data_IF_619426858642
#
_entry.id   IF_619426858642
#
_cell.length_a   1.000
_cell.length_b   1.000
_cell.length_c   1.000
_cell.angle_alpha   90.00
_cell.angle_beta   90.00
_cell.angle_gamma   90.00
#
_symmetry.space_group_name_H-M   'P 1'
#
loop_
_entity.id
_entity.type
_entity.pdbx_description
1 polymer ?
#
# COMPACT_ATOMS: atom_id res chain seq x y z
N UNK A 1 -32.57 16.77 28.44
CA UNK A 1 -34.07 17.03 27.97
C UNK A 1 -34.76 15.72 27.98
N UNK A 2 -33.84 14.58 27.82
CA UNK A 2 -34.00 13.15 27.97
C UNK A 2 -35.14 13.41 29.79
N UNK A 3 -34.49 14.31 30.79
CA UNK A 3 -34.99 14.45 31.99
C UNK A 3 -36.47 14.80 32.15
N UNK A 4 -36.86 15.63 30.95
CA UNK A 4 -38.56 15.97 31.44
C UNK A 4 -39.53 15.00 31.06
N UNK A 5 -38.91 13.69 30.57
CA UNK A 5 -40.04 12.33 30.29
C UNK A 5 -39.76 11.70 31.50
N UNK A 6 -38.82 11.53 32.76
CA UNK A 6 -39.01 10.84 33.33
C UNK A 6 -39.36 10.80 34.77
N UNK A 7 -39.68 12.29 35.21
CA UNK A 7 -40.26 12.77 36.48
C UNK A 7 -41.63 14.14 36.39
N UNK A 8 -42.47 14.00 37.17
CA UNK A 8 -43.48 14.46 36.84
C UNK A 8 -43.53 16.15 37.21
N UNK A 9 -43.22 16.74 36.15
CA UNK A 9 -42.80 18.57 36.05
C UNK A 9 -43.76 18.99 37.30
N UNK A 10 -44.76 19.05 37.72
CA UNK A 10 -46.17 19.22 38.80
C UNK A 10 -45.18 18.88 39.78
N UNK A 11 -44.95 17.76 40.38
CA UNK A 11 -44.44 17.17 41.25
C UNK A 11 -42.63 17.75 41.77
N UNK A 12 -42.37 17.09 40.71
CA UNK A 12 -40.62 18.13 40.66
C UNK A 12 -40.93 19.63 41.35
N UNK A 13 -41.38 20.77 40.48
CA UNK A 13 -42.33 22.02 41.09
C UNK A 13 -42.31 22.27 42.41
N UNK A 14 -42.93 20.62 43.13
CA UNK A 14 -43.16 20.53 44.77
C UNK A 14 -41.86 20.21 45.33
N UNK A 15 -40.48 20.17 45.10
CA UNK A 15 -40.07 18.80 45.41
C UNK A 15 -39.88 18.04 45.79
N UNK A 16 -40.80 17.02 44.92
CA UNK A 16 -41.71 16.09 45.01
C UNK A 16 -41.15 14.93 43.75
N UNK A 17 -40.55 14.42 43.77
CA UNK A 17 -40.23 13.67 42.36
C UNK A 17 -40.65 11.93 42.53
N UNK A 18 -41.68 12.30 41.54
CA UNK A 18 -42.62 11.21 41.08
C UNK A 18 -42.61 10.68 39.98
N UNK A 19 -42.54 9.31 39.39
CA UNK A 19 -42.26 9.10 37.87
C UNK A 19 -43.77 9.56 36.94
N UNK A 20 -43.17 9.89 35.71
CA UNK A 20 -44.45 10.59 34.78
C UNK A 20 -44.86 9.13 34.12
N UNK A 21 -45.91 8.73 34.05
CA UNK A 21 -46.51 7.60 33.07
C UNK A 21 -46.81 8.18 32.30
N UNK A 22 -47.57 9.18 31.71
CA UNK A 22 -47.68 10.39 30.35
C UNK A 22 -46.69 11.47 30.07
N UNK A 23 -47.15 11.83 29.11
CA UNK A 23 -46.09 12.87 28.50
C UNK A 23 -47.33 13.53 27.56
N UNK A 24 -47.73 15.11 28.02
CA UNK A 24 -48.32 16.06 27.11
C UNK A 24 -47.41 16.81 26.27
N UNK A 25 -47.94 16.48 25.24
CA UNK A 25 -47.25 17.35 23.85
C UNK A 25 -47.39 18.72 24.13
N UNK A 26 -48.52 19.00 24.02
CA UNK A 26 -49.34 20.72 24.42
C UNK A 26 -48.28 21.48 25.63
N UNK A 27 -47.85 21.03 26.72
CA UNK A 27 -47.42 21.28 27.49
C UNK A 27 -45.69 20.83 27.71
N UNK A 28 -45.12 20.03 27.13
CA UNK A 28 -43.63 19.29 26.50
C UNK A 28 -43.55 18.91 28.23
N UNK A 29 -43.94 18.34 29.01
CA UNK A 29 -44.09 17.84 30.29
C UNK A 29 -44.49 16.68 30.61
N UNK A 30 -43.66 15.52 31.19
CA UNK A 30 -44.43 14.60 32.07
C UNK A 30 -45.26 14.88 33.01
N UNK A 31 -46.06 14.04 33.38
CA UNK A 31 -47.31 13.67 34.72
C UNK A 31 -47.18 12.36 35.16
N UNK A 32 -47.05 12.64 36.43
CA UNK A 32 -47.58 11.35 37.06
C UNK A 32 -49.06 10.82 37.02
N UNK A 33 -49.50 9.76 37.48
CA UNK A 33 -51.28 9.42 37.41
C UNK A 33 -52.01 10.26 38.07
N UNK A 34 -51.44 11.25 39.04
CA UNK A 34 -52.29 11.70 39.82
C UNK A 34 -52.39 13.06 39.36
N UNK A 35 -51.17 13.93 38.95
CA UNK A 35 -51.23 15.13 37.97
C UNK A 35 -51.98 15.04 36.76
N UNK A 36 -51.97 13.53 36.20
CA UNK A 36 -52.54 13.29 34.88
C UNK A 36 -54.42 13.67 34.99
N UNK A 37 -54.37 13.12 36.22
CA UNK A 37 -55.99 13.15 35.99
C UNK A 37 -56.75 14.70 36.66
N UNK A 38 -56.15 15.14 37.62
CA UNK A 38 -56.23 17.07 37.38
C UNK A 38 -55.97 17.48 35.88
N UNK A 39 -54.89 17.44 35.08
CA UNK A 39 -54.53 17.55 33.41
C UNK A 39 -55.79 17.41 33.07
N UNK A 40 -56.39 16.28 32.75
CA UNK A 40 -57.16 15.68 32.20
C UNK A 40 -58.81 16.96 32.47
N UNK A 41 -59.01 16.68 33.85
CA UNK A 41 -60.39 17.14 33.88
C UNK A 41 -60.57 19.13 34.02
N UNK A 42 -59.08 19.76 34.27
CA UNK A 42 -58.79 21.27 33.84
C UNK A 42 -59.65 21.53 32.43
N UNK A 43 -60.45 23.02 33.03
CA UNK A 43 -60.72 23.38 31.80
C UNK A 43 -60.07 24.09 30.81
N UNK A 44 -58.46 24.39 31.39
CA UNK A 44 -57.46 25.00 30.39
C UNK A 44 -56.84 23.91 29.65
N UNK A 45 -56.54 22.26 30.42
CA UNK A 45 -55.66 21.54 29.55
C UNK A 45 -56.58 19.76 29.05
N UNK A 46 -57.96 20.19 29.56
CA UNK A 46 -58.61 19.42 29.52
C UNK A 46 -58.61 18.50 27.56
N UNK A 47 -58.13 19.63 27.07
CA UNK A 47 -58.01 19.44 25.56
C UNK A 47 -56.60 19.03 24.87
N UNK A 48 -55.79 18.75 25.45
CA UNK A 48 -54.55 18.53 25.25
C UNK A 48 -54.02 17.20 25.06
N UNK A 49 -52.98 17.06 24.37
CA UNK A 49 -52.63 15.12 23.77
C UNK A 49 -51.71 14.98 24.80
N UNK A 50 -52.11 13.54 25.31
CA UNK A 50 -51.58 12.83 26.06
C UNK A 50 -51.24 11.77 25.59
N UNK A 51 -49.73 10.80 25.85
CA UNK A 51 -48.91 10.13 25.04
C UNK A 51 -48.78 9.26 26.39
N UNK A 52 -49.14 7.76 26.68
CA UNK A 52 -48.20 7.23 27.80
C UNK A 52 -46.82 7.14 27.50
N UNK A 53 -45.46 7.31 28.46
CA UNK A 53 -44.65 7.03 28.67
C UNK A 53 -43.76 5.89 27.69
N UNK A 54 -44.44 4.76 28.14
CA UNK A 54 -44.16 3.56 27.03
C UNK A 54 -44.39 3.48 25.84
N UNK A 55 -45.25 4.20 25.39
CA UNK A 55 -44.86 4.67 23.91
C UNK A 55 -44.38 5.96 23.21
N UNK A 56 -44.26 6.71 23.97
CA UNK A 56 -42.78 7.83 23.83
C UNK A 56 -41.68 6.80 23.35
N UNK A 57 -41.52 6.21 24.07
CA UNK A 57 -39.87 5.90 24.11
C UNK A 57 -39.42 4.98 22.97
N UNK A 58 -40.54 4.41 22.16
CA UNK A 58 -40.85 3.70 20.78
C UNK A 58 -40.42 4.69 19.78
N UNK A 59 -41.15 6.12 19.78
CA UNK A 59 -40.78 6.79 18.85
C UNK A 59 -39.20 7.26 18.69
N UNK A 60 -38.71 7.77 17.31
CA UNK A 60 -37.42 8.38 17.04
C UNK A 60 -37.59 9.44 17.89
N UNK A 61 -36.13 10.05 18.49
CA UNK A 61 -36.01 11.23 19.04
C UNK A 61 -36.62 12.32 18.25
N UNK A 62 -35.95 12.08 16.83
CA UNK A 62 -36.63 13.19 15.59
C UNK A 62 -38.15 13.81 15.70
N UNK A 63 -39.01 12.47 16.17
CA UNK A 63 -40.04 12.47 15.96
C UNK A 63 -40.79 13.31 17.04
N UNK A 64 -40.14 12.71 18.01
CA UNK A 64 -40.79 14.02 19.23
C UNK A 64 -39.97 15.64 19.68
N UNK A 65 -39.08 15.48 19.18
CA UNK A 65 -38.63 17.14 18.89
C UNK A 65 -39.36 18.19 17.91
N UNK A 66 -40.67 16.91 16.94
CA UNK A 66 -41.23 17.83 16.48
C UNK A 66 -42.39 18.99 16.84
N UNK A 67 -41.83 20.40 16.85
CA UNK A 67 -42.73 21.53 17.65
C UNK A 67 -43.84 21.73 16.46
N UNK A 68 -44.93 21.89 17.39
CA UNK A 68 -46.35 21.46 17.44
C UNK A 68 -46.84 23.45 17.03
N UNK A 69 -46.14 24.19 17.08
CA UNK A 69 -46.14 25.53 17.15
C UNK A 69 -45.25 26.27 15.57
N UNK A 70 -45.27 27.41 15.60
CA UNK A 70 -44.46 28.22 14.47
C UNK A 70 -43.48 28.60 15.06
N UNK A 71 -42.23 28.40 14.25
CA UNK A 71 -40.97 28.85 14.79
C UNK A 71 -40.89 30.08 14.75
N UNK A 72 -41.38 31.13 14.12
CA UNK A 72 -41.47 32.74 13.56
C UNK A 72 -42.48 33.11 14.70
N UNK A 73 -43.49 32.68 15.53
CA UNK A 73 -44.80 33.50 15.81
C UNK A 73 -45.31 32.80 17.12
N UNK A 74 -44.63 31.35 17.31
CA UNK A 74 -44.65 30.81 18.49
C UNK A 74 -46.66 30.13 18.83
N UNK A 75 -47.22 30.37 17.66
CA UNK A 75 -48.81 30.22 17.85
C UNK A 75 -48.46 28.60 16.92
N UNK A 76 -49.54 28.10 17.80
CA UNK A 76 -50.41 26.74 16.93
C UNK A 76 -50.56 26.50 15.23
N UNK A 77 -50.15 25.49 14.42
CA UNK A 77 -49.78 25.63 13.46
C UNK A 77 -51.81 25.06 12.99
N UNK A 78 -52.37 26.04 12.19
CA UNK A 78 -53.75 25.91 12.07
C UNK A 78 -54.20 25.89 10.80
N UNK A 79 -53.33 26.31 9.35
CA UNK A 79 -53.92 26.05 7.96
C UNK A 79 -52.12 25.59 7.45
N UNK A 80 -52.80 24.92 6.39
CA UNK A 80 -51.50 24.27 5.49
C UNK A 80 -51.87 24.98 3.72
N UNK A 81 -50.69 25.50 3.89
CA UNK A 81 -50.37 26.16 2.46
C UNK A 81 -49.90 25.70 1.29
N UNK A 82 -50.72 25.25 0.80
CA UNK A 82 -50.23 23.97 -0.37
C UNK A 82 -49.31 24.80 -1.42
N UNK A 83 -49.53 26.18 -1.78
CA UNK A 83 -48.53 26.67 -2.67
C UNK A 83 -46.87 26.67 -2.33
N UNK A 84 -46.88 26.34 -1.04
CA UNK A 84 -45.38 26.23 -0.48
C UNK A 84 -45.11 25.18 0.82
N UNK A 85 -46.17 24.01 0.42
CA UNK A 85 -45.69 23.00 0.70
C UNK A 85 -45.41 22.79 2.61
N UNK A 86 -46.25 23.44 3.16
CA UNK A 86 -45.60 24.13 4.55
C UNK A 86 -47.03 24.29 5.21
N UNK A 87 -46.96 23.93 7.10
CA UNK A 87 -48.34 24.25 7.77
C UNK A 87 -47.83 25.73 8.44
N UNK A 88 -48.77 26.51 8.71
CA UNK A 88 -49.05 27.80 8.85
C UNK A 88 -49.65 28.51 10.26
N UNK A 89 -49.16 29.15 11.27
CA UNK A 89 -50.07 29.55 11.98
C UNK A 89 -51.27 31.21 11.15
N UNK A 90 -51.93 31.89 12.11
CA UNK A 90 -52.91 32.44 11.25
C UNK A 90 -52.02 33.99 11.01
N UNK A 91 -50.65 34.41 11.72
CA UNK A 91 -49.97 35.24 11.32
C UNK A 91 -49.35 34.84 10.33
N UNK A 92 -48.48 34.08 10.08
CA UNK A 92 -48.12 33.13 8.38
C UNK A 92 -48.56 33.32 7.26
N UNK A 93 -50.02 33.46 7.56
CA UNK A 93 -50.75 33.53 6.13
C UNK A 93 -51.05 35.12 5.83
N UNK A 94 -51.03 36.22 6.94
CA UNK A 94 -51.28 37.81 6.64
C UNK A 94 -49.58 38.34 6.21
N UNK A 95 -49.01 37.39 7.05
CA UNK A 95 -47.35 38.30 6.50
C UNK A 95 -46.41 37.70 5.61
N UNK A 96 -46.67 36.20 5.23
CA UNK A 96 -45.22 36.01 4.31
C UNK A 96 -46.22 34.73 3.58
N UNK A 97 -47.56 34.46 3.14
CA UNK A 97 -48.24 34.07 2.38
C UNK A 97 -49.79 34.66 1.92
N UNK A 98 -49.62 36.28 1.94
CA UNK A 98 -50.52 36.95 1.75
C UNK A 98 -51.02 36.61 0.51
N UNK A 99 -50.42 36.35 -0.79
CA UNK A 99 -50.28 36.01 -2.22
C UNK A 99 -50.84 34.55 -2.05
N UNK A 100 -51.17 33.57 -1.06
CA UNK A 100 -51.16 32.45 -1.48
C UNK A 100 -52.69 32.36 -1.79
N UNK A 101 -53.19 32.18 -2.38
CA UNK A 101 -54.86 31.51 -2.93
C UNK A 101 -55.26 30.44 -2.39
N UNK A 102 -54.42 29.44 -2.51
CA UNK A 102 -54.39 28.14 -2.27
C UNK A 102 -54.24 27.96 -0.65
N UNK A 103 -54.84 27.98 0.02
CA UNK A 103 -55.11 27.55 1.67
C UNK A 103 -55.72 26.43 2.45
N UNK A 104 -55.68 26.04 3.03
CA UNK A 104 -56.47 24.85 3.08
C UNK A 104 -56.73 24.51 5.11
N UNK A 105 -57.24 24.26 5.82
CA UNK A 105 -57.20 24.09 7.26
C UNK A 105 -56.45 22.74 7.77
N UNK A 106 -55.83 22.80 8.42
CA UNK A 106 -54.39 21.64 8.53
C UNK A 106 -55.55 20.46 9.64
N UNK A 107 -56.63 20.64 9.58
CA UNK A 107 -57.03 19.32 10.56
C UNK A 107 -57.46 18.84 9.16
N UNK A 108 -57.91 19.04 7.67
CA UNK A 108 -58.52 18.84 6.60
C UNK A 108 -57.33 17.71 6.22
N UNK A 109 -56.15 18.33 6.11
CA UNK A 109 -55.23 17.37 5.24
C UNK A 109 -54.47 16.47 6.71
N UNK A 110 -54.43 16.44 7.86
CA UNK A 110 -54.44 15.41 8.56
C UNK A 110 -55.44 14.58 8.67
N UNK A 111 -56.31 14.54 8.59
CA UNK A 111 -57.30 13.58 8.00
C UNK A 111 -56.99 12.68 6.91
N UNK A 112 -56.57 13.53 5.74
CA UNK A 112 -56.45 13.03 4.19
C UNK A 112 -54.86 12.04 4.32
N UNK A 113 -53.96 12.59 4.80
CA UNK A 113 -52.91 12.23 5.73
C UNK A 113 -52.83 10.83 6.25
N UNK A 114 -53.77 10.70 6.92
CA UNK A 114 -53.83 9.30 7.57
C UNK A 114 -54.53 8.65 6.65
N UNK A 115 -55.10 8.67 5.96
CA UNK A 115 -55.71 7.87 4.35
C UNK A 115 -54.61 7.83 3.31
N UNK A 116 -53.63 8.23 3.16
CA UNK A 116 -52.72 8.51 2.62
C UNK A 116 -51.89 7.81 2.30
N UNK A 117 -51.96 6.80 0.72
CA UNK A 117 -50.80 5.64 0.88
C UNK A 117 -49.50 6.79 0.70
N UNK A 118 -49.01 7.91 0.40
CA UNK A 118 -47.29 8.22 0.50
C UNK A 118 -46.89 8.34 2.32
N UNK A 119 -47.62 8.13 3.21
CA UNK A 119 -47.08 7.36 4.39
C UNK A 119 -47.05 5.86 4.38
N UNK A 120 -47.57 4.70 3.63
CA UNK A 120 -47.55 3.68 3.42
C UNK A 120 -46.18 3.62 2.63
N UNK A 121 -46.29 4.16 1.20
CA UNK A 121 -45.16 4.21 0.89
C UNK A 121 -43.60 4.40 1.52
N UNK A 122 -43.51 5.85 2.29
CA UNK A 122 -42.84 5.71 3.18
C UNK A 122 -42.17 4.80 4.36
N UNK A 123 -43.32 4.12 5.05
CA UNK A 123 -42.99 2.76 5.77
C UNK A 123 -42.75 1.73 5.48
N UNK A 124 -42.53 1.36 3.86
CA UNK A 124 -42.22 0.72 2.84
C UNK A 124 -40.77 0.44 2.97
N UNK A 125 -40.54 1.80 2.13
CA UNK A 125 -39.24 2.33 2.14
C UNK A 125 -38.46 2.21 3.30
N UNK A 126 -38.74 2.55 4.50
CA UNK A 126 -38.13 1.99 6.17
C UNK A 126 -37.57 1.08 5.78
N UNK A 127 -38.47 -0.22 5.86
CA UNK A 127 -38.59 -1.29 6.05
C UNK A 127 -36.98 -1.86 4.54
N UNK A 128 -37.00 -1.34 3.69
CA UNK A 128 -36.23 -1.93 2.80
C UNK A 128 -34.86 -1.31 3.09
N UNK A 129 -34.58 0.15 3.41
CA UNK A 129 -33.34 0.56 4.30
C UNK A 129 -32.89 -0.05 5.57
N UNK A 130 -33.87 -1.19 6.58
CA UNK A 130 -33.48 -1.38 7.20
C UNK A 130 -32.77 -2.87 6.89
N UNK A 131 -33.77 -3.42 6.12
CA UNK A 131 -33.43 -5.26 5.40
C UNK A 131 -31.98 -4.88 4.94
N UNK A 132 -31.35 -3.37 4.02
CA UNK A 132 -30.26 -3.60 3.12
C UNK A 132 -29.47 -3.11 4.22
N UNK A 133 -29.71 -2.09 5.57
CA UNK A 133 -28.37 -1.96 6.75
C UNK A 133 -28.02 -3.48 7.46
N UNK A 134 -29.10 -4.79 7.60
CA UNK A 134 -29.16 -5.84 8.18
C UNK A 134 -28.17 -7.08 7.30
N UNK A 135 -28.48 -6.11 5.63
CA UNK A 135 -27.58 -7.11 4.42
C UNK A 135 -25.95 -6.43 5.00
N UNK A 136 -25.72 -5.24 4.86
CA UNK A 136 -24.38 -4.65 5.17
C UNK A 136 -23.70 -5.35 6.14
N UNK A 137 -24.33 -5.08 7.50
CA UNK A 137 -23.94 -5.17 8.47
C UNK A 137 -23.61 -7.06 8.80
N UNK A 138 -24.38 -7.64 8.08
CA UNK A 138 -23.60 -9.01 7.92
C UNK A 138 -22.41 -9.87 7.32
N UNK A 139 -22.51 -8.39 5.88
CA UNK A 139 -21.35 -8.92 5.13
C UNK A 139 -19.92 -7.96 5.81
N UNK A 140 -20.27 -7.08 6.16
CA UNK A 140 -18.91 -6.30 7.32
C UNK A 140 -18.63 -7.26 7.99
N UNK A 141 -19.36 -8.31 9.17
CA UNK A 141 -19.16 -8.92 10.19
C UNK A 141 -18.63 -9.92 9.59
N UNK A 142 -19.09 -10.85 8.16
CA UNK A 142 -18.19 -11.89 7.23
C UNK A 142 -16.76 -11.84 6.75
N UNK A 143 -16.86 -10.18 6.69
CA UNK A 143 -15.41 -9.94 5.95
C UNK A 143 -14.64 -9.77 7.40
N UNK A 144 -14.54 -9.69 8.05
CA UNK A 144 -13.86 -9.27 9.59
C UNK A 144 -13.61 -10.79 9.67
N UNK A 145 -14.48 -12.04 9.68
CA UNK A 145 -13.76 -13.00 10.17
C UNK A 145 -12.66 -13.97 8.80
N UNK A 146 -13.43 -13.50 7.61
CA UNK A 146 -12.47 -13.43 6.42
C UNK A 146 -11.34 -13.23 6.69
N UNK A 147 -11.01 -11.83 7.03
CA UNK A 147 -9.80 -11.22 7.38
C UNK A 147 -8.72 -11.67 8.14
N UNK A 148 -9.52 -12.22 9.57
CA UNK A 148 -8.65 -12.94 10.56
C UNK A 148 -8.04 -14.42 10.34
N UNK A 149 -9.44 -15.07 8.94
CA UNK A 149 -8.52 -16.04 8.62
C UNK A 149 -7.41 -16.10 7.94
N UNK A 150 -7.15 -14.79 6.66
CA UNK A 150 -6.65 -15.38 5.95
C UNK A 150 -5.18 -14.21 6.73
N UNK A 151 -5.14 -13.48 7.33
CA UNK A 151 -3.98 -13.02 8.70
C UNK A 151 -3.65 -13.98 8.74
N UNK A 152 -4.14 -15.31 9.42
CA UNK A 152 -3.42 -16.72 10.10
C UNK A 152 -3.06 -17.48 9.06
N UNK A 153 -3.44 -17.55 7.48
CA UNK A 153 -2.90 -18.18 6.64
C UNK A 153 -1.43 -17.80 6.63
N UNK A 154 -1.53 -16.30 6.02
CA UNK A 154 -0.25 -15.77 5.75
C UNK A 154 1.42 -15.61 6.71
N UNK A 155 0.47 -15.75 8.27
CA UNK A 155 1.52 -16.09 9.18
C UNK A 155 2.08 -17.64 9.26
N UNK A 156 1.01 -18.40 9.15
CA UNK A 156 1.77 -19.37 8.49
C UNK A 156 2.63 -19.99 7.51
N UNK A 157 2.44 -19.29 6.41
CA UNK A 157 2.67 -19.47 5.27
C UNK A 157 4.66 -18.64 5.30
N UNK A 158 4.42 -17.16 6.12
CA UNK A 158 5.88 -16.49 6.49
C UNK A 158 6.32 -17.72 7.33
N UNK A 159 5.99 -18.60 8.55
CA UNK A 159 6.64 -19.29 9.32
C UNK A 159 7.44 -20.70 8.36
N UNK A 160 6.49 -21.05 7.11
CA UNK A 160 7.11 -22.18 6.90
C UNK A 160 8.35 -22.01 5.51
N UNK A 161 7.82 -20.73 5.39
CA UNK A 161 9.00 -20.63 4.48
C UNK A 161 10.26 -19.80 4.87
N UNK A 162 10.38 -19.31 6.26
CA UNK A 162 11.31 -19.45 7.13
C UNK A 162 11.91 -20.91 7.96
N UNK A 163 11.06 -21.86 8.25
CA UNK A 163 11.67 -22.98 8.35
C UNK A 163 12.13 -24.08 7.17
N UNK A 164 11.71 -23.85 5.78
CA UNK A 164 12.23 -23.73 4.73
C UNK A 164 14.28 -23.55 4.27
N UNK A 165 14.41 -22.04 4.97
CA UNK A 165 15.03 -21.37 4.38
C UNK A 165 16.24 -21.90 5.75
N UNK A 166 15.80 -22.10 6.75
CA UNK A 166 16.88 -22.81 7.54
C UNK A 166 17.07 -24.15 8.02
N UNK A 167 16.40 -25.25 7.02
CA UNK A 167 16.54 -26.84 6.88
C UNK A 167 17.10 -26.65 5.86
N UNK A 168 17.56 -25.42 4.53
CA UNK A 168 18.23 -25.30 3.49
C UNK A 168 19.51 -24.72 3.77
N UNK A 169 20.18 -24.00 5.14
CA UNK A 169 21.56 -23.67 6.02
C UNK A 169 22.01 -24.46 6.47
N UNK A 170 21.01 -25.53 7.44
CA UNK A 170 21.86 -26.29 7.60
C UNK A 170 22.05 -27.66 6.77
N UNK A 171 21.56 -27.94 5.73
CA UNK A 171 22.20 -28.95 5.16
C UNK A 171 23.41 -28.60 3.94
N UNK A 172 23.65 -26.72 3.81
CA UNK A 172 24.79 -26.53 3.24
C UNK A 172 25.92 -26.34 4.30
N UNK A 173 25.82 -26.15 5.93
CA UNK A 173 26.23 -26.51 6.66
C UNK A 173 26.64 -27.86 7.12
N UNK A 174 26.32 -29.18 7.00
CA UNK A 174 26.41 -30.18 7.04
C UNK A 174 27.45 -30.55 5.96
N UNK A 175 26.77 -30.30 4.33
CA UNK A 175 27.86 -30.92 3.57
C UNK A 175 29.06 -29.84 2.85
N UNK A 176 29.08 -28.85 3.58
CA UNK A 176 30.37 -28.25 3.93
C UNK A 176 31.43 -28.75 5.07
N UNK A 177 31.33 -29.43 6.07
CA UNK A 177 31.59 -30.24 7.17
C UNK A 177 32.15 -31.50 6.99
N UNK A 178 31.03 -32.35 5.78
CA UNK A 178 31.30 -33.19 5.19
C UNK A 178 32.35 -33.19 4.13
N UNK A 179 32.81 -32.01 3.41
CA UNK A 179 33.62 -31.99 2.33
C UNK A 179 35.13 -31.56 3.00
N UNK A 180 35.19 -30.77 3.99
CA UNK A 180 36.30 -30.33 5.45
C UNK A 180 36.72 -31.85 5.52
N UNK A 181 36.19 -32.78 6.11
CA UNK A 181 36.41 -34.15 6.58
C UNK A 181 36.82 -34.94 5.89
N UNK A 182 36.58 -34.94 4.56
CA UNK A 182 36.91 -35.66 3.84
C UNK A 182 38.14 -35.46 2.76
N UNK A 183 38.92 -34.02 2.73
CA UNK A 183 39.64 -33.50 2.51
C UNK A 183 40.42 -33.10 3.32
N UNK A 184 40.14 -33.75 5.26
CA UNK A 184 41.38 -33.44 6.46
C UNK A 184 41.96 -35.18 6.22
N UNK A 185 41.03 -35.89 5.96
CA UNK A 185 41.00 -37.31 5.35
C UNK A 185 41.84 -37.72 4.74
N UNK A 186 41.91 -37.32 3.90
CA UNK A 186 42.68 -37.69 2.52
C UNK A 186 44.09 -37.00 2.71
N UNK A 187 44.28 -35.39 3.10
CA UNK A 187 45.69 -35.48 3.41
C UNK A 187 46.02 -36.04 4.41
N UNK A 188 45.58 -36.51 5.80
CA UNK A 188 45.89 -37.06 6.72
C UNK A 188 46.86 -38.19 6.48
N UNK A 189 45.83 -39.29 5.39
CA UNK A 189 46.46 -40.62 4.58
C UNK A 189 47.56 -40.61 4.10
N UNK A 190 48.18 -39.12 3.52
CA UNK A 190 49.29 -38.79 2.94
C UNK A 190 50.32 -39.16 3.42
N UNK A 191 50.10 -38.10 4.69
CA UNK A 191 51.31 -38.49 6.09
C UNK A 191 51.17 -39.79 6.65
N UNK A 192 50.20 -40.38 6.50
CA UNK A 192 50.84 -41.83 7.08
C UNK A 192 51.25 -42.85 6.40
N UNK A 193 51.13 -42.40 5.02
CA UNK A 193 51.77 -43.33 3.90
C UNK A 193 53.20 -42.83 3.83
N UNK A 194 53.17 -41.77 3.89
CA UNK A 194 54.74 -41.11 4.11
C UNK A 194 55.90 -41.15 5.25
N UNK A 195 55.27 -41.15 6.44
CA UNK A 195 55.60 -42.20 7.61
C UNK A 195 56.22 -43.14 7.44
N UNK A 196 55.05 -44.28 7.34
CA UNK A 196 55.53 -45.45 6.96
C UNK A 196 56.86 -45.61 6.11
N UNK A 197 56.51 -45.14 5.06
CA UNK A 197 57.58 -45.48 3.87
C UNK A 197 59.04 -44.66 4.49
N UNK A 198 59.28 -43.60 5.48
CA UNK A 198 60.41 -43.55 5.81
C UNK A 198 60.67 -44.03 7.09
N UNK A 199 59.37 -44.61 7.57
CA UNK A 199 60.07 -46.00 8.88
C UNK A 199 60.93 -47.09 8.37
N UNK A 200 60.14 -47.55 7.33
CA UNK A 200 60.38 -48.46 6.29
C UNK A 200 62.12 -48.07 6.09
N UNK A 201 62.54 -47.12 5.45
CA UNK A 201 63.91 -46.83 4.96
C UNK A 201 65.20 -46.44 6.68
N UNK A 202 64.03 -46.05 7.62
CA UNK A 202 64.95 -45.97 8.86
C UNK A 202 65.20 -47.30 9.17
N UNK A 203 64.55 -48.21 9.45
CA UNK A 203 64.81 -49.96 9.85
C UNK A 203 65.91 -50.21 9.21
N UNK A 204 65.79 -50.19 7.94
CA UNK A 204 66.81 -50.42 6.25
C UNK A 204 67.88 -50.35 6.58
N UNK A 205 68.09 -48.99 6.73
CA UNK A 205 69.61 -48.32 7.31
C UNK A 205 70.29 -48.59 9.16
N UNK A 206 69.23 -49.18 9.91
CA UNK A 206 69.43 -49.34 11.11
C UNK A 206 69.80 -50.68 11.18
N UNK A 207 69.49 -52.02 10.23
CA UNK A 207 69.75 -53.27 9.99
C UNK A 207 71.07 -53.67 9.68
N UNK A 208 71.97 -52.43 9.90
CA UNK A 208 73.53 -52.57 9.08
C UNK A 208 74.76 -53.07 10.31
N UNK A 209 74.14 -52.84 11.28
CA UNK A 209 74.90 -53.10 12.24
C UNK A 209 75.68 -53.96 13.22
N UNK A 210 74.75 -55.37 13.21
CA UNK A 210 75.01 -56.03 14.44
C UNK A 210 75.92 -57.46 14.12
N UNK A 211 76.35 -57.41 12.70
CA UNK A 211 77.07 -58.93 12.71
C UNK A 211 78.01 -58.64 11.26
N UNK A 212 79.40 -57.89 11.26
CA UNK A 212 80.33 -58.11 10.99
C UNK A 212 81.59 -58.21 11.11
N UNK A 213 82.92 -59.26 10.41
CA UNK A 213 84.05 -58.78 10.73
C UNK A 213 84.35 -57.48 10.54
N UNK A 214 85.81 -57.25 11.06
CA UNK A 214 86.22 -56.01 10.87
C UNK A 214 86.92 -55.57 9.77
N UNK A 215 87.10 -56.37 8.74
CA UNK A 215 87.61 -55.87 7.38
C UNK A 215 85.94 -55.96 6.67
N UNK A 216 85.10 -56.68 6.79
CA UNK A 216 83.72 -56.22 6.29
C UNK A 216 83.26 -54.89 7.21
N UNK A 217 83.58 -54.41 7.99
CA UNK A 217 83.12 -53.34 9.13
C UNK A 217 83.43 -52.22 7.90
N UNK A 218 84.75 -52.51 7.74
CA UNK A 218 85.59 -51.03 7.14
C UNK A 218 85.22 -51.27 5.52
N UNK A 219 84.86 -52.36 4.81
CA UNK A 219 83.86 -51.97 3.72
C UNK A 219 82.59 -51.90 3.78
N UNK A 220 81.82 -51.85 4.37
CA UNK A 220 80.28 -51.54 5.09
C UNK A 220 80.91 -49.76 5.33
N UNK A 221 82.02 -49.38 5.95
CA UNK A 221 82.21 -47.92 6.44
C UNK A 221 82.56 -47.17 4.54
N UNK A 222 83.24 -47.77 4.01
CA UNK A 222 83.36 -47.35 2.61
C UNK A 222 82.24 -47.15 1.57
N UNK A 223 81.27 -48.59 1.77
CA UNK A 223 80.14 -48.29 1.26
C UNK A 223 78.85 -47.94 1.62
N UNK A 224 79.28 -47.41 3.00
CA UNK A 224 78.02 -46.58 3.84
C UNK A 224 78.43 -44.56 3.39
N UNK A 225 79.32 -44.40 2.95
CA UNK A 225 80.11 -42.96 2.84
C UNK A 225 79.33 -42.41 1.46
N UNK A 226 79.58 -43.90 0.77
CA UNK A 226 79.26 -43.22 -0.64
C UNK A 226 77.56 -43.44 -0.55
N UNK A 227 77.06 -44.45 0.60
CA UNK A 227 75.35 -44.36 0.32
C UNK A 227 74.74 -43.12 1.51
N UNK A 228 75.68 -42.42 2.20
CA UNK A 228 75.35 -41.30 2.86
C UNK A 228 75.60 -39.85 1.91
N UNK A 229 75.91 -39.67 1.35
CA UNK A 229 76.19 -38.45 0.21
C UNK A 229 74.81 -39.24 -0.51
N UNK A 230 74.41 -40.04 -1.19
CA UNK A 230 72.98 -40.15 -1.00
C UNK A 230 71.83 -39.77 -0.25
N UNK A 231 71.77 -40.93 0.76
CA UNK A 231 70.89 -40.11 1.89
C UNK A 231 70.84 -38.51 2.27
N UNK A 232 72.17 -38.06 2.40
CA UNK A 232 72.04 -36.56 2.10
C UNK A 232 71.31 -35.91 1.05
N UNK A 233 72.02 -36.05 -0.10
CA UNK A 233 71.12 -35.64 -1.33
C UNK A 233 69.93 -35.85 -1.15
N UNK A 234 69.66 -37.24 -0.68
CA UNK A 234 67.76 -37.25 -0.91
C UNK A 234 67.35 -36.78 0.56
N UNK A 235 68.25 -36.40 1.51
CA UNK A 235 67.11 -35.64 2.70
C UNK A 235 66.94 -34.41 2.87
N UNK A 236 68.13 -33.30 1.51
CA UNK A 236 67.86 -32.16 0.71
C UNK A 236 66.86 -31.61 -0.40
N UNK A 237 67.04 -33.25 -1.16
CA UNK A 237 66.01 -32.83 -2.43
C UNK A 237 64.66 -32.83 -1.66
N UNK A 238 64.45 -33.77 -0.58
CA UNK A 238 63.20 -34.27 0.48
C UNK A 238 63.02 -32.93 1.09
N UNK A 239 63.44 -32.33 1.59
CA UNK A 239 63.20 -30.85 2.74
C UNK A 239 63.04 -29.83 0.80
N UNK A 240 63.21 -29.86 0.32
CA UNK A 240 63.24 -28.89 -0.51
C UNK A 240 61.73 -28.90 -1.59
N UNK A 241 61.44 -30.55 -1.12
CA UNK A 241 60.03 -31.35 -2.06
C UNK A 241 58.89 -30.63 -1.53
N UNK A 242 57.13 -30.19 -2.36
CA UNK A 242 56.35 -30.12 -1.68
C UNK A 242 55.73 -31.00 -0.88
N UNK A 243 56.06 -32.36 -0.76
CA UNK A 243 55.91 -33.17 0.50
C UNK A 243 56.21 -32.64 2.05
N UNK A 244 56.77 -31.70 1.95
CA UNK A 244 57.64 -31.40 3.09
C UNK A 244 56.52 -29.58 3.53
N UNK A 245 55.28 -29.07 2.63
CA UNK A 245 55.56 -27.99 2.95
C UNK A 245 53.91 -27.98 4.25
N UNK A 246 53.81 -27.09 4.94
CA UNK A 246 53.30 -27.29 6.05
C UNK A 246 51.66 -27.28 5.55
N UNK A 247 50.97 -28.24 5.81
CA UNK A 247 49.64 -28.15 5.57
C UNK A 247 48.48 -27.07 6.00
N UNK A 248 47.97 -26.00 5.41
CA UNK A 248 47.48 -25.31 6.26
C UNK A 248 45.73 -25.44 5.61
N UNK A 249 44.70 -25.78 6.28
CA UNK A 249 43.07 -25.19 6.05
C UNK A 249 42.87 -23.90 6.01
N UNK A 250 42.44 -23.26 5.36
CA UNK A 250 41.48 -22.33 5.41
C UNK A 250 40.42 -22.36 4.56
N UNK A 251 39.35 -21.93 5.26
CA UNK A 251 38.34 -21.60 4.44
C UNK A 251 38.05 -20.13 4.11
N UNK A 252 37.76 -19.98 2.70
CA UNK A 252 37.93 -18.22 1.95
C UNK A 252 36.40 -18.09 1.84
N UNK A 253 36.12 -17.33 2.99
CA UNK A 253 34.82 -16.36 2.86
C UNK A 253 34.73 -15.77 1.39
N UNK A 254 33.12 -16.44 0.98
CA UNK A 254 32.69 -15.75 -0.48
C UNK A 254 32.54 -14.34 0.04
N UNK A 255 32.90 -13.45 -0.54
CA UNK A 255 31.99 -11.94 -0.21
C UNK A 255 30.56 -11.81 -0.41
N UNK A 256 30.23 -12.69 -1.03
CA UNK A 256 28.48 -13.11 -1.20
C UNK A 256 27.90 -13.22 0.10
N UNK A 257 28.77 -13.68 1.28
CA UNK A 257 28.50 -14.13 2.17
C UNK A 257 28.21 -12.93 3.39
N UNK A 258 29.19 -12.18 3.63
CA UNK A 258 29.43 -10.90 4.23
C UNK A 258 28.42 -9.85 3.54
N UNK A 259 27.63 -9.62 2.33
CA UNK A 259 26.62 -8.69 2.42
C UNK A 259 24.96 -9.43 2.70
N UNK A 260 25.12 -10.63 3.28
CA UNK A 260 23.80 -10.79 3.87
C UNK A 260 23.56 -10.60 5.31
N UNK A 261 23.62 -9.08 4.93
CA UNK A 261 23.31 -8.37 6.22
C UNK A 261 21.94 -7.35 6.31
N UNK A 262 21.30 -7.83 5.26
CA UNK A 262 20.01 -7.06 4.75
C UNK A 262 18.51 -7.88 4.40
N UNK A 263 18.56 -9.05 5.20
CA UNK A 263 16.95 -9.15 5.34
C UNK A 263 16.21 -8.06 6.19
N UNK A 264 16.08 -6.99 5.41
CA UNK A 264 14.77 -5.84 6.16
C UNK A 264 13.60 -5.55 6.27
N UNK A 265 13.35 -6.45 5.79
CA UNK A 265 12.00 -7.38 5.33
C UNK A 265 12.06 -8.41 4.58
N UNK A 266 11.04 -9.85 4.65
CA UNK A 266 11.29 -10.77 3.77
C UNK A 266 10.13 -10.78 2.00
N UNK A 267 9.50 -9.59 2.19
CA UNK A 267 8.17 -9.15 1.87
C UNK A 267 7.41 -7.81 2.27
N UNK A 268 6.75 -7.58 0.96
CA UNK A 268 5.56 -6.27 1.89
C UNK A 268 4.62 -6.46 1.58
N UNK A 269 3.75 -6.48 2.63
CA UNK A 269 2.22 -6.56 2.38
C UNK A 269 1.46 -5.76 2.26
N UNK A 270 0.86 -5.89 1.28
CA UNK A 270 0.15 -5.15 0.32
C UNK A 270 -1.60 -5.46 0.61
N UNK A 271 -2.36 -4.45 0.58
CA UNK A 271 -3.30 -4.64 1.46
C UNK A 271 -4.74 -3.80 -0.04
N UNK A 272 -4.85 -4.98 -0.70
CA UNK A 272 -5.84 -4.55 -1.93
C UNK A 272 -7.67 -4.46 -1.43
N UNK A 273 -8.02 -3.21 -1.37
CA UNK A 273 -9.53 -2.96 -1.27
C UNK A 273 -10.14 -3.34 -2.65
N UNK A 274 -10.35 -4.10 -2.64
CA UNK A 274 -11.78 -4.75 -3.39
C UNK A 274 -13.19 -4.36 -3.02
N UNK A 275 -14.16 -3.73 -4.30
CA UNK A 275 -15.09 -2.93 -3.66
C UNK A 275 -15.86 -4.37 -3.57
N UNK A 276 -17.05 -4.22 -2.52
CA UNK A 276 -17.95 -5.13 -2.39
C UNK A 276 -19.35 -5.66 -3.34
N UNK A 277 -19.43 -6.85 -3.72
CA UNK A 277 -20.25 -7.26 -4.65
C UNK A 277 -21.63 -7.02 -4.37
N UNK A 278 -22.42 -6.49 -3.40
CA UNK A 278 -23.38 -6.26 -2.35
C UNK A 278 -23.99 -5.62 -3.54
N UNK A 279 -25.16 -5.98 -4.33
CA UNK A 279 -25.89 -5.18 -5.08
C UNK A 279 -27.32 -4.90 -4.18
N UNK A 280 -27.21 -3.45 -4.08
CA UNK A 280 -28.37 -2.38 -3.04
C UNK A 280 -29.28 -2.32 -3.88
N UNK A 281 -30.29 -3.00 -4.07
CA UNK A 281 -31.70 -2.28 -4.47
C UNK A 281 -31.56 -0.61 -4.26
N UNK A 282 -31.88 -0.20 -5.71
CA UNK A 282 -32.20 1.43 -5.92
C UNK A 282 -33.40 1.49 -6.67
N UNK A 283 -33.98 2.73 -5.42
CA UNK A 283 -35.19 3.12 -6.62
C UNK A 283 -35.14 4.76 -6.41
N UNK A 284 -35.16 4.94 -7.79
CA UNK A 284 -34.87 6.24 -8.36
C UNK A 284 -36.05 7.58 -7.50
N UNK A 285 -35.10 7.79 -6.64
CA UNK A 285 -35.90 9.26 -6.12
C UNK A 285 -35.60 10.64 -6.71
N UNK A 286 -35.63 11.17 -6.81
CA UNK A 286 -35.62 12.49 -7.61
C UNK A 286 -34.97 13.96 -6.30
N UNK A 287 -33.95 14.35 -7.75
CA UNK A 287 -32.79 14.78 -7.65
C UNK A 287 -32.97 16.00 -5.71
N UNK A 288 -31.78 16.29 -4.80
CA UNK A 288 -31.50 17.42 -4.63
C UNK A 288 -29.83 17.02 -4.02
N UNK A 289 -29.45 18.20 -4.29
CA UNK A 289 -27.40 18.50 -3.39
C UNK A 289 -27.64 19.58 -2.83
N UNK A 290 -26.22 20.42 -1.76
CA UNK A 290 -25.56 19.78 -1.49
C UNK A 290 -24.43 20.37 -0.33
N UNK A 291 -23.42 20.61 0.14
CA UNK A 291 -22.54 19.41 0.98
C UNK A 291 -22.46 19.88 2.19
N UNK A 292 -21.53 18.79 3.16
CA UNK A 292 -21.21 19.17 4.42
C UNK A 292 -19.14 18.89 4.50
N UNK A 293 -18.59 19.34 4.98
CA UNK A 293 -16.97 19.90 4.99
C UNK A 293 -16.66 19.57 6.10
N UNK A 294 -15.63 18.92 6.95
CA UNK A 294 -14.46 18.82 7.71
C UNK A 294 -13.79 18.15 7.86
N UNK A 295 -12.30 18.29 8.24
CA UNK A 295 -10.96 17.60 7.65
C UNK A 295 -10.14 16.89 8.88
N UNK A 296 -9.83 15.94 8.22
CA UNK A 296 -8.88 15.18 8.73
C UNK A 296 -8.31 13.65 7.55
N UNK A 297 -7.21 12.69 7.91
CA UNK A 297 -5.67 13.67 8.04
C UNK A 297 -5.19 13.88 6.15
N UNK A 298 -4.38 14.41 6.48
CA UNK A 298 -3.46 14.15 5.30
C UNK A 298 -2.88 12.85 4.56
N UNK A 299 -4.13 11.91 4.03
CA UNK A 299 -3.40 10.92 2.77
C UNK A 299 -3.51 11.76 1.64
N UNK A 300 -2.49 11.11 0.71
CA UNK A 300 -2.64 12.04 -0.71
C UNK A 300 -4.17 11.51 -1.82
N UNK A 301 -5.39 12.32 -1.19
CA UNK A 301 -6.48 12.34 -1.69
C UNK A 301 -7.01 13.65 -2.64
N UNK A 302 -7.57 13.52 -3.02
CA UNK A 302 -8.50 14.73 -4.40
C UNK A 302 -7.22 15.45 -4.64
N UNK A 303 -5.99 14.70 -5.65
CA UNK A 303 -5.15 15.02 -6.85
C UNK A 303 -6.17 15.58 -8.01
N UNK A 304 -7.14 16.29 -8.26
CA UNK A 304 -7.93 16.97 -9.27
C UNK A 304 -7.35 17.44 -10.20
N UNK A 305 -7.20 16.17 -11.16
CA UNK A 305 -6.76 16.63 -12.39
C UNK A 305 -7.62 17.26 -13.63
N UNK A 306 -7.90 19.03 -12.98
CA UNK A 306 -8.36 19.86 -14.23
C UNK A 306 -7.62 19.76 -15.53
N UNK A 307 -7.95 19.42 -16.62
CA UNK A 307 -7.87 19.36 -18.35
C UNK A 307 -7.72 21.23 -18.74
N UNK A 308 -6.75 21.59 -18.16
CA UNK A 308 -6.62 23.08 -18.47
C UNK A 308 -6.74 23.07 -19.73
N UNK A 309 -5.76 22.34 -20.57
CA UNK A 309 -5.45 22.86 -23.06
C UNK A 309 -5.81 21.03 -23.01
N UNK A 310 -6.52 20.15 -23.48
CA UNK A 310 -6.26 19.72 -24.74
C UNK A 310 -5.21 19.75 -26.27
N UNK A 311 -4.07 19.53 -26.09
CA UNK A 311 -3.01 19.63 -27.23
C UNK A 311 -3.29 18.88 -28.27
N UNK A 312 -3.66 18.81 -29.51
CA UNK A 312 -3.70 17.94 -30.31
C UNK A 312 -1.90 17.80 -31.30
N UNK A 313 -1.44 17.01 -30.31
CA UNK A 313 -0.46 16.35 -30.75
C UNK A 313 -0.11 15.99 -32.03
N UNK A 314 -0.98 15.23 -33.14
CA UNK A 314 -0.57 14.52 -33.90
C UNK A 314 0.02 13.74 -34.02
N UNK A 315 0.24 12.53 -32.92
CA UNK A 315 0.83 11.66 -32.01
C UNK A 315 0.35 10.48 -31.99
N UNK A 316 0.07 9.01 -32.62
CA UNK A 316 -0.41 7.81 -32.14
C UNK A 316 0.40 7.49 -31.14
N UNK A 317 0.36 6.47 -30.28
CA UNK A 317 1.38 5.44 -29.00
C UNK A 317 2.22 6.26 -28.65
N UNK A 318 2.16 7.69 -28.14
CA UNK A 318 3.14 8.45 -27.49
C UNK A 318 3.21 7.24 -25.57
N UNK A 319 4.56 7.38 -25.68
CA UNK A 319 5.45 6.16 -24.62
C UNK A 319 5.86 7.24 -23.52
N UNK A 320 6.31 8.62 -23.53
CA UNK A 320 7.06 9.20 -22.51
C UNK A 320 6.50 10.54 -22.44
N UNK A 321 6.34 11.69 -21.61
CA UNK A 321 6.48 12.65 -21.91
C UNK A 321 7.20 13.44 -20.78
N UNK A 322 7.75 14.95 -21.06
CA UNK A 322 7.87 15.82 -19.78
C UNK A 322 7.24 17.25 -19.97
N UNK A 323 7.14 17.96 -19.23
CA UNK A 323 7.32 19.61 -19.01
C UNK A 323 8.50 19.94 -18.37
N UNK A 324 9.16 20.79 -19.64
CA UNK A 324 9.80 21.75 -18.86
C UNK A 324 9.72 23.61 -18.08
N UNK A 325 10.42 23.52 -17.14
CA UNK A 325 9.65 24.78 -16.55
C UNK A 325 9.31 26.28 -17.27
N UNK A 326 9.68 26.28 -18.88
CA UNK A 326 9.24 26.96 -19.34
C UNK A 326 8.05 26.87 -20.79
N UNK A 327 7.23 25.87 -20.10
CA UNK A 327 6.06 25.44 -20.73
C UNK A 327 6.26 24.50 -22.01
N UNK A 328 7.43 24.52 -22.09
CA UNK A 328 7.64 23.33 -23.32
C UNK A 328 7.70 21.65 -22.98
N UNK A 329 6.69 21.18 -23.57
CA UNK A 329 6.63 20.12 -23.62
C UNK A 329 6.99 19.35 -24.60
N UNK A 330 8.29 17.88 -24.41
CA UNK A 330 8.44 17.09 -25.11
C UNK A 330 7.68 15.01 -25.12
N UNK A 331 7.60 15.15 -26.25
CA UNK A 331 6.65 13.46 -26.42
C UNK A 331 7.86 12.55 -27.36
N UNK A 332 7.63 11.42 -26.69
CA UNK A 332 8.38 10.18 -27.31
C UNK A 332 7.37 9.77 -28.15
N UNK A 333 7.33 8.98 -29.28
CA UNK A 333 6.15 8.59 -30.20
C UNK A 333 6.78 6.92 -30.71
N UNK A 334 6.42 6.23 -30.62
CA UNK A 334 6.55 4.56 -30.98
C UNK A 334 6.02 4.53 -32.28
N UNK A 335 4.94 4.25 -32.86
CA UNK A 335 4.86 4.10 -34.04
C UNK A 335 5.01 4.84 -35.41
N UNK A 336 5.67 6.01 -35.04
CA UNK A 336 6.10 6.88 -35.38
C UNK A 336 7.44 7.20 -35.68
N UNK A 337 8.05 6.32 -34.66
CA UNK A 337 9.70 6.77 -34.67
C UNK A 337 10.18 8.07 -34.26
N UNK A 338 9.81 8.55 -33.21
CA UNK A 338 9.78 10.08 -33.73
C UNK A 338 9.59 11.21 -31.97
N UNK A 339 10.47 11.73 -31.98
CA UNK A 339 10.45 12.92 -30.84
C UNK A 339 9.67 14.21 -31.08
N UNK A 340 8.61 14.94 -30.24
CA UNK A 340 8.22 16.00 -31.44
C UNK A 340 8.23 16.56 -29.79
N UNK A 341 9.00 18.27 -29.78
CA UNK A 341 8.72 18.91 -28.65
C UNK A 341 8.17 20.07 -28.76
N UNK A 342 7.13 20.44 -28.10
CA UNK A 342 6.41 21.91 -28.58
C UNK A 342 6.76 22.98 -27.70
N UNK A 343 6.96 24.61 -27.93
CA UNK A 343 7.54 25.73 -27.18
C UNK A 343 6.15 26.43 -27.35
N UNK A 344 6.03 27.54 -27.09
CA UNK A 344 4.96 28.46 -27.34
C UNK A 344 5.60 29.07 -28.03
N UNK A 345 5.94 29.20 -28.84
CA UNK A 345 6.56 29.86 -30.09
C UNK A 345 6.97 28.82 -31.29
N UNK A 346 7.65 27.85 -30.75
CA UNK A 346 8.14 26.67 -31.93
C UNK A 346 7.93 25.57 -31.96
N UNK A 347 7.68 24.78 -32.86
CA UNK A 347 7.61 23.07 -32.86
C UNK A 347 8.57 22.26 -33.24
N UNK A 348 9.21 21.92 -32.62
CA UNK A 348 10.37 20.96 -33.71
C UNK A 348 10.11 19.39 -33.63
N UNK A 349 10.62 18.80 -34.41
CA UNK A 349 9.99 17.34 -34.58
C UNK A 349 11.52 16.48 -34.99
N UNK A 350 11.92 15.62 -34.46
CA UNK A 350 12.93 14.60 -34.70
C UNK A 350 12.62 13.57 -35.16
N UNK A 351 12.24 13.09 -36.24
CA UNK A 351 11.90 12.06 -37.30
C UNK A 351 12.83 10.86 -38.10
N UNK A 352 13.75 10.34 -37.25
CA UNK A 352 14.77 9.42 -38.05
C UNK A 352 14.34 8.04 -37.69
N UNK A 353 14.14 7.12 -38.24
CA UNK A 353 13.82 5.69 -37.83
C UNK A 353 14.74 4.72 -37.48
N UNK A 354 16.18 5.48 -38.33
CA UNK A 354 17.67 4.34 -37.69
C UNK A 354 18.29 4.85 -36.59
N UNK A 355 17.71 5.87 -35.96
CA UNK A 355 18.12 6.56 -34.73
C UNK A 355 17.00 6.29 -33.40
N UNK A 356 15.56 6.54 -33.84
CA UNK A 356 14.72 6.32 -32.82
C UNK A 356 13.71 5.31 -33.28
N UNK A 357 14.69 3.99 -33.18
CA UNK A 357 13.75 2.56 -33.05
C UNK A 357 13.12 2.74 -31.89
N UNK A 358 11.86 2.45 -31.84
CA UNK A 358 10.91 2.16 -30.31
C UNK A 358 11.53 3.45 -29.48
N UNK A 359 11.28 4.70 -29.61
CA UNK A 359 11.53 5.27 -27.89
C UNK A 359 10.58 5.47 -27.46
N UNK A 360 10.98 5.10 -25.93
CA UNK A 360 10.30 5.37 -24.68
C UNK A 360 10.28 6.58 -23.81
N UNK A 361 10.85 6.08 -22.78
CA UNK A 361 11.57 6.99 -22.12
C UNK A 361 12.17 8.02 -22.32
N UNK A 362 11.84 9.60 -21.73
CA UNK A 362 12.27 11.13 -22.33
C UNK A 362 12.62 11.46 -20.85
N UNK A 363 13.20 12.52 -20.69
CA UNK A 363 14.13 13.01 -19.54
C UNK A 363 14.68 14.46 -20.26
N UNK A 364 15.00 15.06 -19.25
CA UNK A 364 15.42 16.82 -19.86
C UNK A 364 16.80 17.16 -18.65
N UNK A 365 18.12 17.81 -19.21
CA UNK A 365 19.12 18.24 -18.50
C UNK A 365 19.35 19.60 -18.60
N UNK A 366 20.22 19.87 -17.79
CA UNK A 366 20.28 21.27 -17.38
C UNK A 366 20.64 22.06 -18.73
N UNK A 367 20.77 21.78 -19.63
CA UNK A 367 21.31 22.57 -20.83
C UNK A 367 19.72 22.66 -21.28
N UNK A 368 18.60 21.83 -21.17
CA UNK A 368 17.50 21.87 -21.80
C UNK A 368 17.71 20.79 -22.81
N UNK A 369 18.63 19.84 -23.02
CA UNK A 369 18.82 18.99 -24.23
C UNK A 369 17.70 17.64 -23.48
N UNK A 370 17.17 17.30 -24.79
CA UNK A 370 16.26 15.85 -24.42
C UNK A 370 16.94 14.86 -24.65
N UNK A 371 16.89 14.07 -23.20
CA UNK A 371 17.35 12.54 -23.39
C UNK A 371 16.60 11.31 -23.42
N UNK A 372 16.63 10.29 -24.63
CA UNK A 372 15.57 9.41 -24.72
C UNK A 372 16.08 8.29 -24.70
N UNK A 373 15.31 7.18 -24.40
CA UNK A 373 15.95 5.85 -24.34
C UNK A 373 15.02 5.58 -25.63
N UNK A 374 15.84 4.62 -26.15
CA UNK A 374 15.47 3.67 -27.50
C UNK A 374 15.58 2.38 -26.76
N UNK A 375 14.73 2.00 -27.29
CA UNK A 375 14.06 0.34 -26.69
C UNK A 375 14.44 -0.89 -27.50
N UNK A 376 14.46 -0.42 -28.60
CA UNK A 376 14.56 -1.74 -29.67
C UNK A 376 16.36 -1.71 -30.14
N UNK A 377 17.25 -0.60 -30.41
CA UNK A 377 18.39 -0.52 -30.73
C UNK A 377 19.14 -0.32 -29.21
N UNK A 378 18.40 -0.52 -27.48
CA UNK A 378 19.33 -0.45 -26.19
C UNK A 378 20.32 0.45 -26.32
N UNK A 379 19.72 1.86 -26.87
CA UNK A 379 20.55 3.42 -26.52
C UNK A 379 20.12 4.17 -25.84
N UNK A 380 20.64 5.04 -25.20
CA UNK A 380 19.74 6.50 -24.79
C UNK A 380 20.76 7.13 -25.99
N UNK A 381 19.89 8.37 -25.98
CA UNK A 381 20.84 9.38 -26.84
C UNK A 381 20.12 10.73 -26.62
N UNK A 382 21.06 11.91 -26.93
CA UNK A 382 20.84 13.35 -25.96
C UNK A 382 20.45 13.95 -27.30
N UNK A 383 19.19 14.71 -27.42
CA UNK A 383 19.09 15.33 -28.70
C UNK A 383 19.31 16.70 -28.18
N UNK A 384 19.69 18.11 -29.21
CA UNK A 384 19.89 19.27 -28.83
C UNK A 384 18.60 20.02 -28.26
N UNK A 385 18.80 21.50 -27.51
CA UNK A 385 17.53 22.21 -27.13
C UNK A 385 17.03 22.62 -28.55
N UNK A 386 17.42 23.02 -29.39
CA UNK A 386 16.75 23.10 -30.75
C UNK A 386 16.31 22.36 -31.71
N UNK A 387 16.64 20.80 -31.17
CA UNK A 387 16.29 19.70 -31.85
C UNK A 387 17.18 19.56 -33.08
N UNK A 388 17.95 20.13 -33.37
CA UNK A 388 19.17 19.92 -34.90
C UNK A 388 20.02 19.32 -34.52
N UNK A 389 20.27 18.35 -33.45
CA UNK A 389 22.00 17.93 -33.08
C UNK A 389 21.32 16.68 -32.14
N UNK A 390 21.59 15.73 -32.74
CA UNK A 390 21.37 14.55 -31.29
C UNK A 390 23.01 13.57 -31.51
N UNK A 391 23.19 13.06 -30.25
CA UNK A 391 24.55 12.31 -29.56
C UNK A 391 23.85 10.80 -29.25
N UNK A 392 24.53 9.80 -29.36
CA UNK A 392 24.48 8.59 -28.74
C UNK A 392 25.44 8.49 -27.39
N UNK A 393 24.60 8.84 -26.52
CA UNK A 393 25.11 9.13 -24.99
C UNK A 393 25.45 7.68 -24.48
N UNK A 394 24.87 6.84 -24.34
CA UNK A 394 24.91 5.26 -23.87
C UNK A 394 24.51 4.18 -24.99
N UNK A 395 24.67 3.03 -24.84
CA UNK A 395 24.78 1.94 -25.76
C UNK A 395 24.52 0.75 -25.15
N UNK A 396 23.96 -0.61 -25.61
CA UNK A 396 24.13 -2.06 -25.12
C UNK A 396 25.29 -2.55 -23.98
N UNK A 397 26.50 -1.54 -24.55
CA UNK A 397 27.52 -1.89 -23.93
C UNK A 397 27.97 -1.34 -22.91
N UNK A 398 26.78 -0.43 -22.29
CA UNK A 398 26.77 0.43 -20.71
C UNK A 398 25.84 -0.52 -20.14
N UNK A 399 25.36 -1.78 -20.43
CA UNK A 399 24.73 -2.14 -20.22
C UNK A 399 23.22 -2.36 -20.03
N UNK A 400 22.85 -1.49 -20.97
CA UNK A 400 21.13 -1.17 -21.49
C UNK A 400 20.79 -2.41 -22.37
N UNK A 401 19.34 -2.79 -21.49
CA UNK A 401 18.50 -3.87 -22.13
C UNK A 401 16.95 -3.56 -22.16
N UNK A 402 16.81 -3.26 -23.37
CA UNK A 402 15.63 -2.39 -23.85
C UNK A 402 15.13 -1.68 -22.84
N UNK A 403 15.87 -0.44 -22.77
CA UNK A 403 15.36 0.52 -21.84
C UNK A 403 14.27 1.35 -22.02
N UNK A 404 13.54 1.35 -20.90
CA UNK A 404 12.07 1.90 -21.08
C UNK A 404 11.73 2.81 -20.51
N UNK A 405 12.76 3.63 -18.90
CA UNK A 405 12.28 4.72 -18.64
C UNK A 405 13.34 5.86 -18.07
N UNK A 406 13.58 7.27 -18.05
CA UNK A 406 14.50 8.10 -17.68
C UNK A 406 13.96 8.68 -16.69
N UNK A 407 15.06 9.42 -16.12
CA UNK A 407 14.86 10.09 -14.96
C UNK A 407 16.15 10.93 -15.02
N UNK A 408 16.05 11.95 -14.10
CA UNK A 408 17.66 13.37 -14.48
C UNK A 408 17.50 13.99 -13.55
N UNK A 409 18.27 13.52 -12.39
CA UNK A 409 18.97 14.58 -11.26
C UNK A 409 19.57 16.26 -11.60
N UNK A 410 18.66 17.06 -11.67
CA UNK A 410 19.44 17.81 -12.36
C UNK A 410 20.46 18.58 -11.25
N UNK A 411 20.17 18.02 -9.70
CA UNK A 411 21.03 19.35 -8.72
C UNK A 411 22.49 17.96 -8.66
N UNK A 412 22.64 17.00 -9.04
CA UNK A 412 23.92 16.04 -9.42
C UNK A 412 23.90 15.64 -10.66
N UNK A 413 23.50 15.99 -11.72
CA UNK A 413 23.72 15.88 -13.02
C UNK A 413 23.92 14.33 -12.86
N UNK A 414 23.12 14.17 -12.92
CA UNK A 414 22.89 12.24 -12.26
C UNK A 414 21.60 11.62 -13.90
N UNK A 415 21.92 10.65 -14.65
CA UNK A 415 20.32 10.11 -15.13
C UNK A 415 20.89 8.78 -14.79
N UNK A 416 19.38 8.42 -14.82
CA UNK A 416 18.70 6.71 -13.99
C UNK A 416 18.54 6.72 -15.47
N UNK A 417 18.10 5.49 -15.69
CA UNK A 417 17.70 4.38 -16.83
C UNK A 417 17.18 3.53 -16.10
N UNK A 418 16.04 3.14 -16.41
CA UNK A 418 15.32 1.83 -16.22
C UNK A 418 15.51 0.82 -17.65
N UNK A 419 16.11 -0.37 -17.41
CA UNK A 419 16.04 -1.40 -18.20
C UNK A 419 14.34 -2.02 -18.45
N UNK A 420 14.21 -2.75 -19.65
CA UNK A 420 12.85 -3.95 -19.36
C UNK A 420 13.59 -4.89 -17.98
N UNK A 421 14.71 -5.13 -18.12
CA UNK A 421 14.82 -6.02 -16.83
C UNK A 421 15.19 -5.50 -15.43
N UNK A 422 15.43 -6.28 -14.52
CA UNK A 422 15.37 -6.11 -12.49
C UNK A 422 16.58 -5.55 -12.98
N UNK A 423 16.60 -4.06 -13.64
CA UNK A 423 17.95 -3.28 -13.34
C UNK A 423 17.51 -2.14 -13.80
N UNK A 424 17.93 -0.84 -12.60
CA UNK A 424 18.33 -0.06 -13.26
C UNK A 424 19.64 0.98 -13.09
N UNK A 425 19.85 1.33 -14.12
CA UNK A 425 21.47 2.16 -14.18
C UNK A 425 21.42 3.30 -14.09
N UNK A 426 22.25 3.88 -12.98
CA UNK A 426 22.44 5.40 -12.83
C UNK A 426 23.98 5.93 -13.05
N UNK A 427 24.28 6.77 -13.94
CA UNK A 427 25.10 6.92 -14.61
C UNK A 427 25.24 8.78 -14.42
N UNK A 428 26.65 9.02 -13.93
CA UNK A 428 27.15 10.32 -14.10
C UNK A 428 27.13 10.92 -15.12
N UNK A 429 26.42 11.74 -15.16
CA UNK A 429 26.58 12.74 -16.53
C UNK A 429 27.57 13.74 -16.74
N UNK A 430 29.12 13.79 -16.71
CA UNK A 430 30.04 14.52 -17.10
C UNK A 430 30.06 15.59 -18.60
N UNK A 431 29.60 16.41 -18.38
CA UNK A 431 29.97 17.56 -19.58
C UNK A 431 31.00 17.49 -19.76
N UNK A 432 31.60 16.88 -20.86
CA UNK A 432 33.17 17.91 -21.20
C UNK A 432 32.45 19.35 -22.26
N UNK A 433 33.02 20.45 -21.38
CA UNK A 433 32.99 21.17 -22.29
C UNK A 433 33.90 21.15 -23.75
#
# INVERSE_FOLDING_TARGET
MASNLTVCGVCDSLEITKPSVVWCSDCDEGFCADSDKHHAVSKASRSHCTIPITESNKLPIDILEITHNCSKHNEKYQIYCRKHDCPCCRRCVIETHNDCKDITPIDDIIKDVKSSNALHDIELMLVEVAENLEKIMKDRKDNITSLKDQRRMIEKEIQQTRMKIDTHLDQIEEDLIKELNTKKGRERKKIEDLLTSLEKKKKRNQCSQDHASVFQTYLAIKQMETKMTIEERFVENFASSESFKRIVLSLKDDKAFQTISIFKSFGEIEVEIKPSEIMLTRMKGKQAQFEVVNVLPRLIENIKLNLKRTIKTGLSNTKGCLIQQDDRLALSCRDNNLVRVFNRTDIWTLKDKNVLNIPKGITVDNNGNVHVAITDSCKVIVISSDGKRYLELLSANDGLHKPTALDYDRSRSLLLVGNQTDTALHFQVAIKN
#
